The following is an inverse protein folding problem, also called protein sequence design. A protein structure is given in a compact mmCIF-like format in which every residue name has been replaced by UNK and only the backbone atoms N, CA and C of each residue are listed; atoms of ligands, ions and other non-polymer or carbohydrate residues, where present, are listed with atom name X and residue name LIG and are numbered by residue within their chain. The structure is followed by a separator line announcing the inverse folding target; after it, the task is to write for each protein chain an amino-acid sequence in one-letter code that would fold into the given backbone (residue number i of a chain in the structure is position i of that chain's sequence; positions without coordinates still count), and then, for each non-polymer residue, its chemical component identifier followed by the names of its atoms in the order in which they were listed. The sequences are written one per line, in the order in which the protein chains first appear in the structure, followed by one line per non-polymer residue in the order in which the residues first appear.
data_IF_654308526650
#
_entry.id   IF_654308526650
#
_cell.length_a   1.000
_cell.length_b   1.000
_cell.length_c   1.000
_cell.angle_alpha   90.00
_cell.angle_beta   90.00
_cell.angle_gamma   90.00
#
_symmetry.space_group_name_H-M   'P 1'
#
loop_
_entity.id
_entity.type
_entity.pdbx_description
1 polymer ?
#
# COMPACT_ATOMS: atom_id res chain seq x y z
N UNK A 1 17.37 -12.03 -10.31
CA UNK A 1 16.24 -11.77 -9.47
C UNK A 1 15.60 -10.81 -9.65
N UNK A 2 14.72 -10.25 -10.82
CA UNK A 2 13.83 -9.25 -10.70
C UNK A 2 12.85 -8.72 -9.85
N UNK A 3 13.16 -8.30 -8.68
CA UNK A 3 12.75 -7.81 -7.39
C UNK A 3 11.06 -6.88 -8.17
N UNK A 4 10.26 -7.31 -8.42
CA UNK A 4 8.85 -6.97 -8.14
C UNK A 4 8.35 -6.52 -7.19
N UNK A 5 7.81 -5.09 -7.52
CA UNK A 5 8.01 -4.09 -6.13
C UNK A 5 6.72 -4.76 -5.73
N UNK A 6 6.22 -5.11 -4.60
CA UNK A 6 4.58 -5.24 -4.16
C UNK A 6 3.87 -4.03 -3.78
N UNK A 7 3.04 -4.38 -3.38
CA UNK A 7 1.84 -3.81 -3.00
C UNK A 7 1.84 -3.51 -1.89
N UNK A 8 1.86 -2.33 -0.88
CA UNK A 8 1.99 -2.53 0.59
C UNK A 8 1.05 -2.82 1.31
N UNK A 9 0.02 -2.28 0.62
CA UNK A 9 -1.26 -2.72 1.00
C UNK A 9 -1.51 -4.26 1.00
N UNK A 10 -1.45 -4.76 0.41
CA UNK A 10 -2.00 -6.36 0.01
C UNK A 10 -0.99 -7.25 -0.15
N UNK A 11 0.14 -7.17 -0.99
CA UNK A 11 1.56 -7.85 -1.61
C UNK A 11 1.20 -8.31 -2.66
N UNK A 12 0.37 -8.08 -2.97
CA UNK A 12 0.14 -8.40 -4.49
C UNK A 12 1.17 -7.33 -5.56
N UNK A 13 1.86 -8.30 -6.78
CA UNK A 13 2.25 -7.29 -7.32
C UNK A 13 1.75 -5.67 -8.34
N UNK A 14 2.26 -5.23 -8.09
CA UNK A 14 1.80 -3.87 -8.53
C UNK A 14 1.28 -3.86 -9.89
N UNK A 15 0.22 -2.95 -10.12
CA UNK A 15 0.07 -2.76 -12.07
C UNK A 15 0.25 -1.01 -12.15
N UNK A 16 0.86 -1.06 -13.15
CA UNK A 16 1.63 0.18 -13.76
C UNK A 16 0.67 1.70 -13.13
N UNK A 17 -0.78 1.39 -14.12
CA UNK A 17 -1.21 2.03 -13.68
C UNK A 17 -2.04 2.81 -12.33
N UNK A 18 -1.59 1.65 -11.34
CA UNK A 18 -2.31 1.92 -10.10
C UNK A 18 -1.28 2.01 -9.08
N UNK A 19 0.35 2.17 -9.50
CA UNK A 19 1.63 2.49 -8.70
C UNK A 19 1.07 3.34 -7.32
N UNK A 20 1.64 3.28 -6.15
CA UNK A 20 2.45 2.33 -5.74
C UNK A 20 1.86 0.94 -5.59
N UNK A 21 0.65 0.99 -5.63
CA UNK A 21 -0.30 -0.22 -5.76
C UNK A 21 -0.70 -1.34 -6.79
N UNK A 22 -1.76 -2.38 -6.22
CA UNK A 22 -2.21 -2.93 -7.34
C UNK A 22 -3.47 -3.03 -8.21
N UNK A 23 -4.44 -2.23 -7.32
CA UNK A 23 -5.62 -1.41 -7.31
C UNK A 23 -5.97 -0.40 -7.06
N UNK A 24 -7.07 0.38 -7.22
CA UNK A 24 -7.97 2.07 -6.76
C UNK A 24 -8.37 1.09 -5.55
N UNK A 25 -8.98 0.03 -5.06
CA UNK A 25 -8.94 -0.40 -3.53
C UNK A 25 -7.96 -0.54 -2.70
N UNK A 26 -6.77 -0.65 -3.32
CA UNK A 26 -6.05 -0.82 -2.27
C UNK A 26 -5.43 0.56 -2.08
N UNK A 27 -5.49 1.66 -2.86
CA UNK A 27 -5.01 3.20 -2.91
C UNK A 27 -6.14 3.67 -1.55
N UNK A 28 -7.42 3.11 -1.65
CA UNK A 28 -8.78 3.82 -0.64
C UNK A 28 -8.26 3.10 0.30
N UNK A 29 -8.06 1.79 0.62
CA UNK A 29 -7.62 1.44 2.21
C UNK A 29 -6.56 1.95 2.48
N UNK A 30 -5.28 2.60 2.02
CA UNK A 30 -4.32 3.16 2.31
C UNK A 30 -4.66 4.28 3.06
N UNK A 31 -5.56 4.86 2.18
CA UNK A 31 -6.23 6.69 2.41
C UNK A 31 -7.13 6.39 3.96
N UNK A 32 -7.90 5.04 3.80
CA UNK A 32 -8.36 4.92 5.35
C UNK A 32 -7.56 4.55 6.29
N UNK A 33 -6.44 4.22 6.23
CA UNK A 33 -5.56 3.85 7.37
C UNK A 33 -4.56 5.31 7.51
N UNK A 34 -4.64 6.18 6.79
CA UNK A 34 -4.12 7.35 6.84
C UNK A 34 -5.03 8.27 7.57
N UNK A 35 -6.27 8.20 7.19
CA UNK A 35 -7.36 8.97 7.98
C UNK A 35 -7.88 8.36 9.57
N UNK A 36 -7.26 6.76 9.42
CA UNK A 36 -8.15 6.39 10.64
C UNK A 36 -7.19 6.17 11.71
N UNK A 37 -5.74 6.96 11.50
CA UNK A 37 -4.61 7.18 12.70
C UNK A 37 -4.11 5.05 13.16
N UNK A 38 -4.17 4.98 11.57
CA UNK A 38 -4.02 3.11 11.30
C UNK A 38 -2.12 3.24 11.03
N UNK A 39 -1.80 4.67 10.93
CA UNK A 39 -0.33 4.12 11.02
C UNK A 39 0.05 4.68 11.98
N UNK A 40 0.98 4.00 13.10
CA UNK A 40 1.89 4.44 13.84
C UNK A 40 3.67 4.32 13.86
N UNK A 41 4.23 5.56 14.94
CA UNK A 41 5.83 5.16 14.33
C UNK A 41 5.70 4.73 16.33
N UNK A 42 6.54 3.60 16.72
CA UNK A 42 6.94 3.11 17.72
C UNK A 42 7.73 4.38 18.65
N UNK A 43 7.02 4.57 19.61
CA UNK A 43 8.12 5.33 20.64
C UNK A 43 9.47 4.76 21.13
N UNK A 44 10.52 5.48 21.82
CA UNK A 44 11.41 5.20 22.13
C UNK A 44 11.34 4.52 23.55
#
# INVERSE_FOLDING_TARGET
MTTLRKCPICAKPRHADHAPFCSSRCRDRDLANWLGDGYAIPGP
#
